data_IF_699865442177
#
_entry.id   IF_699865442177
#
_cell.length_a   1.000
_cell.length_b   1.000
_cell.length_c   1.000
_cell.angle_alpha   90.00
_cell.angle_beta   90.00
_cell.angle_gamma   90.00
#
_symmetry.space_group_name_H-M   'P 1'
#
loop_
_entity.id
_entity.type
_entity.pdbx_description
1 polymer ?
#
# COMPACT_ATOMS: atom_id res chain seq x y z
N UNK A 1 7.27 -4.33 28.52
CA UNK A 1 8.64 -3.65 28.16
C UNK A 1 8.16 -3.08 26.94
N UNK A 2 8.69 -2.25 26.23
CA UNK A 2 8.54 -1.37 25.01
C UNK A 2 9.69 -1.27 24.37
N UNK A 3 9.78 -1.65 23.30
CA UNK A 3 11.25 -1.53 22.37
C UNK A 3 10.61 -0.85 21.09
N UNK A 4 11.78 0.52 21.45
CA UNK A 4 11.75 1.42 20.41
C UNK A 4 12.69 0.79 19.17
N UNK A 5 12.26 1.06 17.90
CA UNK A 5 12.56 0.94 16.80
C UNK A 5 12.88 2.20 15.90
N UNK A 6 12.53 3.24 16.54
CA UNK A 6 12.22 4.64 15.15
C UNK A 6 13.91 4.82 14.70
N UNK A 7 14.82 4.00 15.20
CA UNK A 7 16.24 4.72 14.74
C UNK A 7 16.32 3.58 13.88
N UNK A 8 15.67 2.17 13.66
CA UNK A 8 16.03 1.91 12.39
C UNK A 8 15.16 2.05 11.28
N UNK A 9 15.76 3.35 10.55
CA UNK A 9 14.95 4.03 9.96
C UNK A 9 15.82 3.86 8.63
N UNK A 10 16.43 3.68 8.17
CA UNK A 10 17.22 3.67 6.89
C UNK A 10 16.47 2.79 5.94
N UNK A 11 16.56 3.37 4.70
CA UNK A 11 16.03 2.88 3.18
C UNK A 11 17.41 3.07 2.14
N UNK A 12 17.59 1.82 1.86
CA UNK A 12 18.96 1.70 0.88
C UNK A 12 18.38 0.63 -0.37
N UNK A 13 18.83 1.46 -1.90
CA UNK A 13 18.29 1.03 -2.92
C UNK A 13 19.28 -0.17 -3.43
N UNK A 14 19.96 -1.33 -3.70
CA UNK A 14 20.49 -1.91 -4.56
C UNK A 14 19.91 -2.80 -5.99
N UNK A 15 20.63 -2.08 -6.98
CA UNK A 15 20.10 -1.84 -8.63
C UNK A 15 20.21 -3.20 -9.00
N UNK A 16 21.33 -3.65 -8.84
CA UNK A 16 22.21 -4.73 -8.96
C UNK A 16 20.78 -6.28 -9.03
N UNK A 17 20.69 -6.49 -7.67
CA UNK A 17 19.46 -6.60 -7.52
C UNK A 17 17.87 -6.84 -7.29
N UNK A 18 17.69 -5.30 -7.61
CA UNK A 18 16.62 -4.58 -7.46
C UNK A 18 15.64 -4.84 -6.19
N UNK A 19 16.55 -4.74 -4.91
CA UNK A 19 15.72 -4.80 -4.08
C UNK A 19 16.19 -3.71 -2.87
N UNK A 20 15.24 -3.19 -2.07
CA UNK A 20 15.26 -1.72 -1.41
C UNK A 20 15.24 -2.80 -0.37
N UNK A 21 16.07 -2.11 0.94
CA UNK A 21 16.57 -2.78 2.08
C UNK A 21 15.73 -1.66 3.05
N UNK A 22 14.68 -2.15 3.96
CA UNK A 22 14.25 -0.81 4.40
C UNK A 22 13.61 -1.18 5.98
N UNK A 23 14.39 -0.44 6.94
CA UNK A 23 14.24 -0.73 8.29
C UNK A 23 12.74 -0.42 8.95
N UNK A 24 12.72 -0.91 9.76
CA UNK A 24 11.43 -1.20 10.14
C UNK A 24 10.54 0.33 10.55
N UNK A 25 11.40 0.84 11.50
CA UNK A 25 11.36 2.24 11.89
C UNK A 25 10.66 2.96 11.07
N UNK A 26 11.66 3.08 9.65
CA UNK A 26 11.03 3.80 9.07
C UNK A 26 9.40 4.21 8.41
N UNK A 27 9.13 5.55 7.49
CA UNK A 27 7.80 5.96 7.46
C UNK A 27 7.81 5.87 5.92
N UNK A 28 6.53 5.15 5.00
CA UNK A 28 6.26 5.21 3.97
C UNK A 28 6.52 6.39 2.94
N UNK A 29 6.38 7.42 3.58
CA UNK A 29 6.65 8.28 2.50
C UNK A 29 8.45 8.28 2.77
N UNK A 30 9.31 8.82 3.80
CA UNK A 30 10.50 8.70 3.49
C UNK A 30 10.66 7.66 2.84
N UNK A 31 10.46 6.41 2.51
CA UNK A 31 11.00 5.15 1.63
C UNK A 31 10.56 5.37 0.32
N UNK A 32 9.49 6.07 -0.08
CA UNK A 32 8.84 6.82 -1.69
C UNK A 32 9.70 7.71 -2.09
N UNK A 33 10.07 8.95 -0.97
CA UNK A 33 11.06 9.89 -1.03
C UNK A 33 12.66 9.32 -1.90
N UNK A 34 12.94 8.22 -0.80
CA UNK A 34 14.56 7.77 -1.05
C UNK A 34 14.28 7.01 -2.52
N UNK A 35 13.43 5.80 -2.46
CA UNK A 35 13.31 5.01 -3.62
C UNK A 35 13.00 6.43 -4.91
N UNK A 36 12.21 7.09 -5.17
CA UNK A 36 12.16 8.11 -6.13
C UNK A 36 13.47 8.47 -6.72
N UNK A 37 14.35 8.64 -6.13
CA UNK A 37 15.50 9.42 -6.19
C UNK A 37 16.36 8.23 -7.38
N UNK A 38 15.92 7.12 -7.17
CA UNK A 38 16.42 6.01 -8.33
C UNK A 38 15.64 5.34 -9.12
N UNK A 39 14.23 6.23 -9.46
CA UNK A 39 13.55 5.93 -10.14
C UNK A 39 12.38 4.40 -10.36
N UNK A 40 12.77 4.11 -8.77
CA UNK A 40 12.05 3.04 -8.40
C UNK A 40 11.00 3.40 -7.21
N UNK A 41 9.78 1.76 -6.92
CA UNK A 41 9.15 2.28 -6.21
C UNK A 41 8.97 0.55 -5.37
N UNK A 42 7.99 0.54 -4.24
CA UNK A 42 7.50 -0.77 -3.71
C UNK A 42 6.27 -0.17 -3.57
N UNK A 43 5.67 -2.17 -3.28
CA UNK A 43 4.11 -1.87 -2.76
C UNK A 43 4.49 -1.92 -0.89
N UNK A 44 3.66 -0.70 -0.66
CA UNK A 44 3.66 -0.14 0.65
C UNK A 44 2.29 1.13 0.90
N UNK A 45 2.40 1.41 2.11
CA UNK A 45 1.71 2.38 2.45
C UNK A 45 0.99 3.66 1.49
N UNK A 46 -0.26 3.96 1.76
CA UNK A 46 -0.82 4.91 0.95
C UNK A 46 -0.89 6.18 1.48
N UNK A 47 -0.35 6.02 2.71
CA UNK A 47 -0.07 7.15 3.71
C UNK A 47 1.15 7.69 4.20
N UNK A 48 2.01 8.52 3.39
CA UNK A 48 3.31 9.11 4.38
C UNK A 48 3.22 8.72 5.73
N UNK A 49 2.54 9.35 6.76
CA UNK A 49 2.87 8.92 7.66
C UNK A 49 3.45 7.44 8.85
N UNK A 50 2.45 6.19 7.54
CA UNK A 50 2.40 5.14 8.32
C UNK A 50 3.63 4.35 8.26
N UNK A 51 3.92 3.67 9.52
CA UNK A 51 4.97 3.33 9.36
C UNK A 51 5.09 1.83 9.01
N UNK A 52 6.44 1.60 8.51
CA UNK A 52 7.00 0.19 7.27
C UNK A 52 6.57 -0.76 8.09
N UNK A 53 6.96 -1.44 9.27
CA UNK A 53 6.71 -2.39 10.41
C UNK A 53 5.66 -3.10 10.10
N UNK A 54 4.03 -2.27 10.92
CA UNK A 54 3.59 -2.49 10.99
C UNK A 54 2.41 -3.04 9.90
N UNK A 55 2.58 -2.00 9.09
CA UNK A 55 1.74 -2.37 7.90
C UNK A 55 1.88 -3.49 6.82
N UNK A 56 3.31 -3.39 6.87
CA UNK A 56 4.49 -4.98 6.15
C UNK A 56 3.73 -6.29 6.83
N UNK A 57 3.69 -6.27 8.39
CA UNK A 57 3.84 -7.47 9.03
C UNK A 57 2.45 -7.44 8.79
N UNK A 58 1.51 -6.87 8.94
CA UNK A 58 -0.17 -6.96 8.57
C UNK A 58 -0.53 -7.25 7.23
N UNK A 59 0.56 -7.59 6.02
CA UNK A 59 0.15 -7.86 4.85
C UNK A 59 0.76 -6.61 4.16
N UNK A 60 -0.30 -4.59 4.31
CA UNK A 60 0.19 -4.44 3.52
C UNK A 60 -0.86 -3.90 2.04
N UNK A 61 -1.87 -3.40 2.06
CA UNK A 61 -2.37 -2.90 1.11
C UNK A 61 -2.25 -1.44 0.36
N UNK A 62 -1.41 -1.42 -0.58
CA UNK A 62 -0.78 -0.58 -1.00
C UNK A 62 -1.88 -0.41 -2.47
N UNK A 63 -1.59 1.11 -3.42
CA UNK A 63 -2.46 1.03 -4.42
C UNK A 63 -2.02 0.41 -5.89
N UNK A 64 -0.94 -0.37 -5.76
CA UNK A 64 -0.03 -1.22 -6.80
C UNK A 64 -0.56 -2.80 -6.36
N UNK A 65 -1.06 -3.06 -5.48
CA UNK A 65 -1.51 -4.51 -4.93
C UNK A 65 -2.60 -5.26 -5.89
N UNK A 66 -3.51 -4.94 -6.48
CA UNK A 66 -3.97 -5.13 -7.24
C UNK A 66 -3.22 -5.73 -8.60
N UNK A 67 -2.08 -5.37 -9.13
CA UNK A 67 -0.94 -5.66 -9.93
C UNK A 67 0.03 -6.75 -9.26
N UNK A 68 0.54 -6.34 -8.30
CA UNK A 68 1.71 -7.02 -7.21
C UNK A 68 1.51 -7.83 -6.12
N UNK A 69 0.06 -7.91 -5.82
CA UNK A 69 0.12 -8.62 -4.38
C UNK A 69 0.15 -7.54 -2.78
N UNK A 70 0.18 -7.88 -1.89
CA UNK A 70 0.37 -6.90 -0.88
C UNK A 70 1.48 -7.25 -0.78
N UNK A 71 1.61 -5.90 0.13
CA UNK A 71 3.33 -5.54 0.21
C UNK A 71 4.19 -6.60 0.86
N UNK A 72 3.63 -7.36 1.59
CA UNK A 72 4.32 -8.30 2.40
C UNK A 72 4.89 -9.33 1.39
N UNK A 73 3.72 -9.72 -0.07
CA UNK A 73 4.16 -10.40 -1.18
C UNK A 73 5.30 -10.20 -1.72
N UNK A 74 5.99 -8.64 -2.04
CA UNK A 74 6.83 -8.86 -2.39
C UNK A 74 8.19 -8.38 -1.39
N UNK A 75 8.50 -9.15 -0.11
CA UNK A 75 9.22 -9.12 0.63
C UNK A 75 9.77 -10.44 0.27
N UNK A 76 11.18 -10.11 0.13
CA UNK A 76 12.18 -11.42 -0.16
C UNK A 76 12.79 -11.82 0.84
N UNK A 77 13.38 -10.82 1.92
CA UNK A 77 13.89 -11.23 2.88
C UNK A 77 13.51 -10.36 4.19
N UNK A 78 13.21 -10.63 5.38
CA UNK A 78 13.22 -10.36 6.63
C UNK A 78 14.40 -10.37 7.40
N UNK A 79 14.73 -9.25 8.58
CA UNK A 79 15.94 -9.62 9.39
C UNK A 79 14.98 -9.85 10.59
N UNK A 80 14.98 -10.35 11.30
CA UNK A 80 14.42 -10.91 12.66
C UNK A 80 15.39 -10.87 13.89
N UNK A 81 15.06 -10.31 15.07
CA UNK A 81 15.07 -10.71 16.34
C UNK A 81 14.34 -12.19 16.94
N UNK A 82 15.12 -12.92 17.34
CA UNK A 82 14.30 -13.88 18.11
C UNK A 82 14.10 -13.91 19.49
N UNK A 83 13.41 -14.41 20.38
CA UNK A 83 12.77 -14.18 22.09
C UNK A 83 14.11 -14.80 22.38
N UNK A 84 15.22 -15.20 22.16
CA UNK A 84 16.33 -16.15 22.46
C UNK A 84 17.39 -14.93 22.41
N UNK A 85 17.04 -13.77 21.55
CA UNK A 85 18.02 -12.61 20.95
C UNK A 85 18.95 -12.95 19.83
N UNK A 86 18.75 -14.27 18.89
CA UNK A 86 19.29 -14.65 18.03
C UNK A 86 18.73 -13.33 17.02
N UNK A 87 19.45 -12.72 15.62
CA UNK A 87 19.27 -12.40 14.84
C UNK A 87 19.71 -13.44 13.95
N UNK A 88 18.47 -13.79 12.78
CA UNK A 88 18.04 -14.46 11.77
C UNK A 88 17.53 -13.46 10.83
N UNK A 89 17.97 -14.04 9.46
CA UNK A 89 17.59 -13.65 7.81
C UNK A 89 16.12 -15.02 7.19
N UNK A 90 15.58 -14.36 7.42
CA UNK A 90 13.98 -15.03 7.10
C UNK A 90 13.89 -15.11 5.43
N UNK A 91 13.67 -15.87 4.49
CA UNK A 91 13.86 -15.62 3.27
C UNK A 91 13.69 -17.43 2.74
N UNK A 92 13.10 -17.66 1.29
CA UNK A 92 12.83 -18.16 0.83
C UNK A 92 13.62 -19.84 0.87
N UNK A 93 14.93 -19.16 0.88
CA UNK A 93 16.41 -20.45 1.50
C UNK A 93 16.51 -20.78 2.76
N UNK A 94 16.35 -19.89 3.68
CA UNK A 94 17.03 -19.78 5.30
C UNK A 94 15.60 -19.21 5.67
N UNK A 95 15.01 -20.34 6.94
CA UNK A 95 14.00 -20.21 7.45
C UNK A 95 12.52 -19.97 6.98
N UNK A 96 12.48 -20.55 6.09
CA UNK A 96 11.06 -20.31 5.15
C UNK A 96 9.94 -20.74 5.61
N UNK A 97 10.02 -21.46 6.36
CA UNK A 97 8.69 -21.45 7.44
C UNK A 97 8.11 -20.16 8.17
N UNK A 98 9.39 -19.20 8.53
CA UNK A 98 9.05 -17.91 9.39
C UNK A 98 8.92 -17.16 8.36
N UNK A 99 9.90 -17.32 7.21
CA UNK A 99 9.26 -16.32 6.04
C UNK A 99 8.16 -15.93 5.85
N UNK A 100 7.09 -17.53 5.40
CA UNK A 100 5.89 -17.26 5.17
C UNK A 100 4.91 -16.97 6.38
N UNK A 101 5.47 -17.57 7.53
CA UNK A 101 4.50 -17.08 9.01
C UNK A 101 4.48 -15.38 8.73
N UNK A 102 5.45 -15.04 8.72
CA UNK A 102 5.53 -13.40 8.90
C UNK A 102 5.06 -12.77 7.62
N UNK A 103 4.54 -13.07 6.65
CA UNK A 103 3.69 -12.65 5.42
C UNK A 103 2.10 -12.02 5.99
N UNK A 104 2.02 -11.29 6.84
CA UNK A 104 0.40 -11.00 7.34
C UNK A 104 0.44 -11.52 9.30
N UNK A 105 1.43 -11.84 9.11
CA UNK A 105 1.66 -13.08 10.69
C UNK A 105 1.42 -12.05 11.33
N UNK A 106 1.77 -10.59 11.59
CA UNK A 106 1.95 -9.52 12.41
C UNK A 106 3.26 -9.57 13.62
N UNK A 107 3.61 -8.97 14.14
CA UNK A 107 4.53 -9.18 15.22
C UNK A 107 4.83 -10.20 16.70
N UNK A 108 3.89 -11.26 16.06
CA UNK A 108 3.75 -12.53 17.26
C UNK A 108 5.43 -13.59 16.84
N UNK A 109 6.16 -13.43 15.66
CA UNK A 109 7.10 -14.21 15.62
C UNK A 109 8.27 -13.85 16.06
N UNK A 110 8.88 -12.35 16.51
CA UNK A 110 9.90 -12.21 16.90
C UNK A 110 9.89 -10.18 16.29
N UNK A 111 11.13 -9.45 16.51
CA UNK A 111 11.09 -8.44 16.09
C UNK A 111 11.93 -8.01 14.85
N UNK A 112 10.91 -7.56 13.57
CA UNK A 112 11.62 -7.59 12.26
C UNK A 112 12.22 -6.22 12.67
N UNK A 113 13.98 -6.03 11.94
CA UNK A 113 14.45 -4.56 11.93
C UNK A 113 14.59 -4.19 10.69
N UNK A 114 14.53 -5.15 9.80
CA UNK A 114 14.56 -4.54 8.51
C UNK A 114 13.54 -5.73 7.42
N UNK A 115 13.35 -5.23 6.14
CA UNK A 115 12.43 -5.57 4.72
C UNK A 115 13.78 -5.61 4.52
N UNK A 116 14.18 -6.37 3.22
CA UNK A 116 14.78 -6.83 2.15
C UNK A 116 13.21 -6.36 1.14
N UNK A 117 12.80 -5.67 -0.10
CA UNK A 117 11.56 -5.93 -0.58
C UNK A 117 11.60 -5.29 -2.43
N UNK A 118 11.49 -6.22 -3.09
CA UNK A 118 11.71 -6.37 -4.21
C UNK A 118 10.76 -5.01 -4.76
N UNK A 119 11.44 -4.29 -6.01
CA UNK A 119 11.13 -2.72 -6.43
C UNK A 119 10.91 -2.68 -7.99
N UNK A 120 9.74 -2.02 -8.30
CA UNK A 120 9.50 -2.37 -9.88
C UNK A 120 9.66 -0.59 -10.41
N UNK A 121 10.10 -0.14 -11.58
CA UNK A 121 10.45 0.92 -11.85
C UNK A 121 9.00 1.75 -11.49
N UNK A 122 9.32 2.90 -11.16
CA UNK A 122 8.39 4.16 -10.51
C UNK A 122 7.81 5.10 -11.77
N UNK A 123 6.39 5.24 -11.70
CA UNK A 123 5.87 6.01 -12.68
C UNK A 123 4.86 6.82 -11.83
N UNK A 124 4.60 8.16 -12.44
CA UNK A 124 2.98 8.98 -11.97
C UNK A 124 2.52 8.00 -11.92
N UNK A 125 1.26 8.21 -11.26
CA UNK A 125 0.12 7.65 -10.50
C UNK A 125 -0.99 8.90 -10.81
N UNK A 126 -2.24 8.54 -12.01
CA UNK A 126 -3.35 9.62 -11.42
C UNK A 126 -4.36 9.54 -10.32
N UNK A 127 -4.26 10.34 -9.66
CA UNK A 127 -5.13 9.73 -8.21
C UNK A 127 -6.09 11.04 -8.12
N UNK A 128 -7.40 10.36 -7.83
CA UNK A 128 -8.79 11.40 -7.79
C UNK A 128 -9.18 10.87 -6.89
N UNK A 129 -9.99 12.01 -5.80
CA UNK A 129 -10.98 11.54 -4.62
C UNK A 129 -12.69 12.41 -5.06
N UNK A 130 -13.69 11.74 -5.24
CA UNK A 130 -14.69 12.26 -5.16
C UNK A 130 -15.37 12.14 -3.66
N UNK A 131 -16.19 13.12 -3.23
CA UNK A 131 -17.34 12.69 -2.66
C UNK A 131 -18.78 13.09 -3.27
N UNK A 132 -19.38 11.83 -2.51
CA UNK A 132 -20.58 11.87 -3.30
C UNK A 132 -21.90 12.05 -2.29
N UNK A 133 -23.02 12.11 -2.82
CA UNK A 133 -24.23 12.32 -0.99
C UNK A 133 -25.01 11.65 -1.38
N UNK A 134 -25.64 11.33 -0.02
CA UNK A 134 -26.34 9.79 0.30
C UNK A 134 -27.67 9.74 -0.85
N UNK A 135 -28.12 10.80 -0.87
CA UNK A 135 -29.02 10.56 -1.87
C UNK A 135 -28.70 9.62 -3.37
N UNK A 136 -27.48 9.69 -4.06
CA UNK A 136 -26.92 9.03 -4.50
C UNK A 136 -26.27 7.11 -4.20
N UNK A 137 -26.59 6.67 -2.65
CA UNK A 137 -26.26 5.74 -2.29
C UNK A 137 -26.30 4.29 -2.83
N UNK A 138 -27.35 4.33 -3.36
CA UNK A 138 -28.10 3.15 -4.28
C UNK A 138 -26.91 3.12 -5.65
N UNK A 139 -26.79 4.40 -6.47
CA UNK A 139 -25.80 3.74 -7.60
C UNK A 139 -24.33 3.70 -6.88
N UNK A 140 -24.39 4.88 -6.06
CA UNK A 140 -22.85 4.38 -5.45
C UNK A 140 -22.69 2.56 -5.11
N UNK A 141 -23.24 2.06 -4.23
CA UNK A 141 -23.15 0.54 -4.39
C UNK A 141 -22.56 -0.21 -5.62
N UNK A 142 -23.41 0.34 -6.58
CA UNK A 142 -23.61 -0.58 -7.48
C UNK A 142 -22.80 -0.38 -8.22
N UNK A 143 -22.33 0.77 -8.66
CA UNK A 143 -20.96 1.31 -9.15
C UNK A 143 -19.48 0.55 -8.12
N UNK A 144 -19.60 0.34 -6.74
CA UNK A 144 -18.43 -0.37 -5.93
C UNK A 144 -18.67 -2.15 -6.47
N UNK A 145 -19.98 -2.53 -6.38
CA UNK A 145 -20.33 -3.85 -6.91
C UNK A 145 -19.39 -3.90 -8.42
N UNK A 146 -19.62 -3.28 -9.19
CA UNK A 146 -19.46 -3.14 -10.55
C UNK A 146 -17.69 -3.06 -10.60
N UNK A 147 -16.84 -2.27 -10.05
CA UNK A 147 -15.69 -2.15 -9.78
C UNK A 147 -15.21 -3.82 -9.08
N UNK A 148 -15.41 -4.24 -8.30
CA UNK A 148 -15.24 -5.24 -7.45
C UNK A 148 -15.09 -6.14 -8.98
N UNK A 149 -16.02 -6.41 -9.41
CA UNK A 149 -16.80 -7.78 -10.67
C UNK A 149 -15.35 -6.82 -12.03
N UNK A 150 -14.79 -6.03 -11.97
CA UNK A 150 -13.34 -6.16 -13.37
C UNK A 150 -12.64 -7.40 -13.57
N UNK A 151 -12.32 -7.61 -14.31
CA UNK A 151 -11.49 -8.15 -14.78
C UNK A 151 -9.74 -7.82 -14.79
N UNK A 152 -9.15 -9.00 -14.63
CA UNK A 152 -7.30 -8.42 -14.58
C UNK A 152 -7.04 -7.80 -15.72
N UNK A 153 -7.80 -7.14 -16.87
CA UNK A 153 -7.16 -6.22 -17.59
C UNK A 153 -7.16 -4.90 -16.58
N UNK A 154 -7.79 -4.84 -15.89
CA UNK A 154 -7.89 -3.36 -15.07
C UNK A 154 -7.19 -3.69 -13.93
N UNK A 155 -6.01 -4.47 -13.69
CA UNK A 155 -4.76 -4.56 -12.46
C UNK A 155 -4.21 -3.27 -12.18
N UNK A 156 -4.51 -2.47 -13.19
CA UNK A 156 -3.71 -0.60 -13.21
C UNK A 156 -4.41 -0.03 -11.91
N UNK A 157 -5.47 -0.21 -11.85
CA UNK A 157 -6.33 0.23 -11.10
C UNK A 157 -6.55 -0.11 -9.73
N UNK A 158 -6.77 0.68 -8.99
CA UNK A 158 -6.66 0.72 -7.35
C UNK A 158 -8.09 1.49 -6.89
N UNK A 159 -8.52 1.45 -6.25
CA UNK A 159 -9.66 1.97 -5.44
C UNK A 159 -10.09 1.92 -3.64
N UNK A 160 -10.15 2.77 -3.21
CA UNK A 160 -11.02 2.78 -2.02
C UNK A 160 -11.76 3.41 -1.79
N UNK A 161 -13.27 2.98 -1.42
CA UNK A 161 -14.63 3.36 -0.99
C UNK A 161 -14.80 3.37 0.68
N UNK A 162 -14.92 4.59 1.12
CA UNK A 162 -15.42 5.11 2.68
C UNK A 162 -17.08 5.39 2.58
N UNK A 163 -17.38 5.08 3.75
CA UNK A 163 -18.89 5.88 3.85
C UNK A 163 -18.32 6.59 5.34
N UNK A 164 -18.34 7.79 5.26
CA UNK A 164 -17.65 8.29 6.33
C UNK A 164 -19.39 9.02 7.01
N UNK A 165 -19.46 9.11 8.51
CA UNK A 165 -19.98 10.20 9.15
C UNK A 165 -19.60 10.92 10.05
N UNK A 166 -19.55 12.55 9.52
CA UNK A 166 -19.59 13.80 10.28
C UNK A 166 -20.47 14.04 10.54
N UNK A 167 -20.33 14.18 11.94
CA UNK A 167 -21.46 15.90 13.10
C UNK A 167 -21.30 16.23 12.34
N UNK A 168 -23.08 16.95 11.99
CA UNK A 168 -23.47 18.30 11.64
C UNK A 168 -23.81 18.27 9.86
N UNK A 169 -22.83 17.33 8.84
CA UNK A 169 -23.19 17.12 8.03
C UNK A 169 -23.56 15.41 7.51
N UNK A 170 -23.76 14.61 8.53
CA UNK A 170 -24.09 13.65 8.19
C UNK A 170 -23.07 12.00 7.45
N UNK A 171 -23.82 11.25 6.45
CA UNK A 171 -23.13 10.46 6.27
C UNK A 171 -23.04 10.87 4.39
N UNK A 172 -21.60 10.60 4.48
CA UNK A 172 -21.25 10.89 3.03
C UNK A 172 -20.71 9.92 2.26
N UNK A 173 -20.37 9.46 0.79
CA UNK A 173 -19.78 8.16 0.25
C UNK A 173 -18.54 9.17 -0.54
N UNK A 174 -17.30 8.90 -0.19
CA UNK A 174 -15.82 9.06 -0.80
C UNK A 174 -15.30 8.18 -1.43
N UNK A 175 -14.67 7.70 -2.86
CA UNK A 175 -14.17 6.94 -3.45
C UNK A 175 -12.95 7.94 -3.78
N UNK A 176 -11.55 7.17 -3.78
CA UNK A 176 -10.70 7.67 -4.10
C UNK A 176 -10.09 6.56 -4.98
N UNK A 177 -9.91 7.02 -6.82
CA UNK A 177 -9.47 6.50 -7.44
C UNK A 177 -7.99 6.74 -8.25
N UNK A 178 -7.66 5.55 -8.28
CA UNK A 178 -6.33 5.53 -8.77
C UNK A 178 -6.02 4.52 -9.88
N UNK A 179 -5.25 5.23 -11.00
CA UNK A 179 -4.36 4.58 -11.84
C UNK A 179 -2.91 4.62 -12.00
N UNK A 180 -2.27 3.54 -11.44
CA UNK A 180 -0.56 3.00 -11.40
C UNK A 180 -0.32 3.40 -13.11
N UNK A 181 -0.98 3.34 -13.89
CA UNK A 181 -0.11 3.60 -15.33
C UNK A 181 -0.22 5.11 -15.97
N UNK A 182 -0.88 5.39 -15.15
CA UNK A 182 -1.07 6.83 -15.40
C UNK A 182 -2.15 7.49 -16.28
N UNK A 183 -3.25 6.49 -16.41
CA UNK A 183 -4.51 6.75 -17.57
C UNK A 183 -5.49 7.20 -16.92
N UNK A 184 -5.60 8.74 -17.03
CA UNK A 184 -6.75 9.60 -16.67
C UNK A 184 -8.09 8.61 -17.53
N UNK A 185 -8.31 8.42 -18.35
CA UNK A 185 -9.15 7.98 -18.94
C UNK A 185 -9.28 6.66 -19.09
N UNK A 186 -8.99 5.75 -18.15
CA UNK A 186 -9.41 4.60 -17.39
C UNK A 186 -11.08 4.36 -17.30
N UNK A 187 -11.72 3.40 -17.86
CA UNK A 187 -13.16 3.28 -18.01
C UNK A 187 -13.27 1.99 -16.86
N UNK A 188 -12.29 2.05 -15.45
CA UNK A 188 -13.06 1.47 -14.39
C UNK A 188 -13.72 2.36 -13.54
N UNK A 189 -13.56 3.39 -13.52
CA UNK A 189 -14.61 4.30 -12.71
C UNK A 189 -15.62 4.94 -13.44
N UNK A 190 -15.63 4.46 -14.46
CA UNK A 190 -17.06 5.12 -15.27
C UNK A 190 -18.08 5.71 -14.64
N UNK A 191 -18.83 4.68 -13.84
CA UNK A 191 -19.68 5.00 -13.21
C UNK A 191 -19.86 5.85 -12.07
N UNK A 192 -18.77 5.61 -11.42
CA UNK A 192 -18.37 6.77 -10.55
C UNK A 192 -18.84 8.40 -10.95
N UNK A 193 -17.79 8.57 -12.16
CA UNK A 193 -17.87 9.44 -13.55
C UNK A 193 -18.47 10.15 -13.56
N UNK A 194 -19.79 9.45 -13.69
CA UNK A 194 -21.57 10.04 -14.03
C UNK A 194 -22.18 10.71 -13.00
N UNK A 195 -21.64 10.26 -11.58
CA UNK A 195 -22.61 10.73 -10.59
C UNK A 195 -22.00 11.85 -10.56
N UNK A 196 -23.15 12.89 -9.57
CA UNK A 196 -22.87 14.49 -9.07
C UNK A 196 -21.84 14.16 -7.75
N UNK A 197 -21.35 15.38 -7.73
CA UNK A 197 -20.21 15.29 -6.99
C UNK A 197 -20.48 16.37 -5.24
N UNK A 198 -20.02 16.38 -4.36
CA UNK A 198 -20.15 17.48 -3.35
C UNK A 198 -19.01 18.26 -3.39
N UNK A 199 -18.15 17.48 -3.38
CA UNK A 199 -16.56 17.72 -3.31
C UNK A 199 -15.18 16.84 -4.46
N UNK A 200 -14.67 17.62 -4.86
CA UNK A 200 -13.71 16.69 -6.16
C UNK A 200 -12.15 17.53 -5.80
N UNK A 201 -11.27 16.43 -4.99
CA UNK A 201 -9.93 16.42 -4.83
C UNK A 201 -9.22 16.04 -5.76
N UNK A 202 -8.12 16.37 -6.06
CA UNK A 202 -6.84 15.69 -6.75
C UNK A 202 -7.06 15.61 -8.39
N UNK A 203 -6.15 16.37 -8.90
CA UNK A 203 -5.97 15.63 -9.91
C UNK A 203 -4.49 15.97 -10.66
N UNK A 204 -4.36 15.04 -11.67
CA UNK A 204 -2.91 14.43 -12.20
C UNK A 204 -2.48 15.30 -12.00
N UNK A 205 -0.89 15.27 -11.48
CA UNK A 205 0.13 15.47 -11.25
C UNK A 205 1.12 14.92 -12.32
#
# INVERSE_FOLDING_TARGET
VVIDLTHLNATEYNPETKVASVGTGARWGEVYAELQEHEVGVTGGRQSPVGVGGLTLGGGFGWTTPRTGFGCDSVVNYEVVLANGEIVNANAACHADLWRALKGGSSYLGVVTKFDIYTFPARNITLERRTIGPEHKDEYIDAVVDYCNLDQSYDKNAMVSVIPYFPGVGITMTVTEVNTANNASTTAFEKFNRMPVMATTGKNS
#
